data_IF_143744999217
#
_entry.id   IF_143744999217
#
_cell.length_a   1.000
_cell.length_b   1.000
_cell.length_c   1.000
_cell.angle_alpha   90.00
_cell.angle_beta   90.00
_cell.angle_gamma   90.00
#
_symmetry.space_group_name_H-M   'P 1'
#
loop_
_entity.id
_entity.type
_entity.pdbx_description
1 polymer ?
#
# COMPACT_ATOMS: atom_id res chain seq x y z
N UNK A 1 -10.13 -23.82 27.87
CA UNK A 1 -9.11 -23.96 27.29
C UNK A 1 -8.93 -22.42 27.26
N UNK A 2 -8.19 -21.85 28.04
CA UNK A 2 -8.55 -20.26 27.63
C UNK A 2 -7.20 -19.67 27.65
N UNK A 3 -6.56 -19.40 26.33
CA UNK A 3 -5.05 -18.75 26.33
C UNK A 3 -5.06 -17.96 24.37
N UNK A 4 -4.07 -16.84 24.96
CA UNK A 4 -4.52 -15.40 23.97
C UNK A 4 -5.71 -14.62 23.46
N UNK A 5 -5.73 -13.86 23.78
CA UNK A 5 -4.51 -12.92 23.52
C UNK A 5 -4.62 -11.77 24.57
N UNK A 6 -3.60 -11.48 25.29
CA UNK A 6 -2.89 -10.35 25.99
C UNK A 6 -2.37 -9.33 25.68
N UNK A 7 -2.51 -8.95 24.02
CA UNK A 7 -1.79 -7.93 23.68
C UNK A 7 -3.00 -6.96 23.27
N UNK A 8 -2.42 -5.55 23.42
CA UNK A 8 -3.52 -4.28 23.14
C UNK A 8 -4.29 -3.92 24.14
N UNK A 9 -4.01 -4.45 25.69
CA UNK A 9 -3.93 -3.08 26.52
C UNK A 9 -2.65 -2.48 26.36
N UNK A 10 -3.29 -1.21 25.53
CA UNK A 10 -1.82 -0.13 25.41
C UNK A 10 -2.47 0.81 26.97
N UNK A 11 -1.57 0.47 27.85
CA UNK A 11 -1.24 1.53 28.69
C UNK A 11 -1.44 3.01 29.19
N UNK A 12 -2.91 3.64 28.83
CA UNK A 12 -2.51 5.04 28.84
C UNK A 12 -1.81 5.17 30.06
N UNK A 13 -1.32 6.68 29.04
CA UNK A 13 -0.23 7.25 29.49
C UNK A 13 1.39 6.78 29.56
N UNK A 14 1.66 5.88 28.51
CA UNK A 14 3.07 5.64 28.30
C UNK A 14 3.64 7.03 27.16
N UNK A 15 4.37 7.65 27.65
CA UNK A 15 4.95 8.58 26.68
C UNK A 15 6.00 7.58 25.85
N UNK A 16 5.61 7.69 24.63
CA UNK A 16 6.38 7.48 23.38
C UNK A 16 7.18 8.42 23.04
N UNK A 17 8.98 8.40 23.16
CA UNK A 17 9.57 9.14 22.94
C UNK A 17 9.82 9.84 21.42
N UNK A 18 8.79 9.16 20.61
CA UNK A 18 9.12 9.57 19.24
C UNK A 18 7.97 10.57 18.90
N UNK A 19 6.73 10.50 19.80
CA UNK A 19 5.79 11.22 19.36
C UNK A 19 5.24 12.19 19.66
N UNK A 20 4.79 13.13 19.05
CA UNK A 20 4.65 14.38 19.62
C UNK A 20 3.09 14.40 20.33
N UNK A 21 3.24 15.60 21.18
CA UNK A 21 2.39 15.46 22.04
C UNK A 21 0.72 15.12 21.62
N UNK A 22 0.29 16.32 20.39
CA UNK A 22 -0.68 15.72 19.46
C UNK A 22 -0.97 14.05 18.77
N UNK A 23 -0.20 13.64 18.40
CA UNK A 23 0.21 12.37 17.94
C UNK A 23 -0.33 10.98 18.99
N UNK A 24 -0.03 11.35 20.10
CA UNK A 24 -0.18 10.27 21.50
C UNK A 24 -1.82 10.61 21.85
N UNK A 25 -2.42 11.93 21.59
CA UNK A 25 -3.86 12.54 21.53
C UNK A 25 -4.23 11.47 20.10
N UNK A 26 -3.97 11.66 18.99
CA UNK A 26 -4.36 11.16 17.71
C UNK A 26 -4.59 9.36 18.78
N UNK A 27 -3.67 8.81 19.34
CA UNK A 27 -3.21 7.94 19.59
C UNK A 27 -4.84 6.84 20.54
N UNK A 28 -4.90 7.99 21.36
CA UNK A 28 -5.46 7.77 22.45
C UNK A 28 -7.14 7.52 22.05
N UNK A 29 -7.65 9.08 21.19
CA UNK A 29 -8.59 9.00 20.39
C UNK A 29 -8.58 7.59 19.11
N UNK A 30 -7.40 6.76 18.97
CA UNK A 30 -7.76 5.49 18.09
C UNK A 30 -7.66 4.39 19.20
N UNK A 31 -7.10 4.00 20.44
CA UNK A 31 -7.56 3.03 21.14
C UNK A 31 -8.70 2.40 21.63
N UNK A 32 -8.82 1.43 21.34
CA UNK A 32 -10.34 0.71 21.69
C UNK A 32 -10.80 0.92 23.11
N UNK A 33 -11.63 1.90 23.13
CA UNK A 33 -12.21 2.11 24.88
C UNK A 33 -13.45 0.98 25.00
N UNK A 34 -13.04 -0.13 26.05
CA UNK A 34 -13.95 -1.23 26.15
C UNK A 34 -15.11 -0.28 26.78
N UNK A 35 -15.74 1.09 26.61
CA UNK A 35 -17.00 1.36 26.47
C UNK A 35 -18.19 1.53 25.35
N UNK A 36 -17.25 1.30 24.34
CA UNK A 36 -17.25 1.77 23.30
C UNK A 36 -17.71 0.01 22.26
N UNK A 37 -17.39 -0.77 22.51
CA UNK A 37 -17.51 -2.18 22.45
C UNK A 37 -19.15 -2.87 22.81
N UNK A 38 -19.92 -2.69 21.93
CA UNK A 38 -21.44 -2.58 21.80
C UNK A 38 -21.50 -4.59 21.94
N UNK A 39 -21.81 -4.97 23.31
CA UNK A 39 -21.60 -6.50 23.54
C UNK A 39 -23.52 -6.46 23.21
N UNK A 40 -23.63 -7.21 21.94
CA UNK A 40 -25.08 -7.97 21.94
C UNK A 40 -25.39 -8.77 22.78
N UNK A 41 -26.53 -8.69 23.18
CA UNK A 41 -27.56 -9.49 24.12
C UNK A 41 -27.40 -10.84 22.86
N UNK A 42 -27.51 -12.05 23.54
CA UNK A 42 -28.32 -13.52 22.90
C UNK A 42 -29.09 -13.14 22.23
N UNK A 43 -30.09 -12.53 22.65
CA UNK A 43 -31.43 -12.51 21.33
C UNK A 43 -31.23 -11.11 20.39
N UNK A 44 -30.10 -10.46 20.22
CA UNK A 44 -29.70 -9.45 19.68
C UNK A 44 -29.17 -9.61 18.92
N UNK A 45 -27.86 -10.76 19.29
CA UNK A 45 -27.42 -11.99 17.91
C UNK A 45 -28.17 -12.59 17.06
N UNK A 46 -29.80 -13.06 17.80
CA UNK A 46 -30.38 -13.92 17.22
C UNK A 46 -31.32 -13.12 16.15
N UNK A 47 -31.95 -12.30 16.22
CA UNK A 47 -32.40 -11.15 15.46
C UNK A 47 -31.05 -10.99 14.30
N UNK A 48 -30.29 -10.82 14.25
CA UNK A 48 -29.54 -9.98 13.11
C UNK A 48 -29.06 -11.44 12.06
N UNK A 49 -28.70 -12.62 13.16
CA UNK A 49 -28.78 -14.19 12.37
C UNK A 49 -30.09 -14.03 11.32
N UNK A 50 -31.33 -14.17 11.86
CA UNK A 50 -32.60 -14.67 11.22
C UNK A 50 -32.46 -13.32 10.42
N UNK A 51 -32.27 -11.93 10.58
CA UNK A 51 -32.03 -10.64 9.47
C UNK A 51 -31.87 -11.23 8.14
N UNK A 52 -30.19 -11.77 8.70
CA UNK A 52 -29.32 -12.07 7.48
C UNK A 52 -30.03 -13.08 6.51
N UNK A 53 -30.12 -14.24 7.15
CA UNK A 53 -31.17 -15.27 6.31
C UNK A 53 -32.61 -14.83 6.16
N UNK A 54 -32.74 -14.16 6.38
CA UNK A 54 -34.13 -13.53 5.64
C UNK A 54 -33.84 -12.66 3.99
N UNK A 55 -32.81 -11.91 4.74
CA UNK A 55 -32.33 -11.31 3.56
C UNK A 55 -31.86 -12.03 2.19
N UNK A 56 -30.81 -13.43 2.40
CA UNK A 56 -30.50 -14.76 1.54
C UNK A 56 -31.86 -15.45 1.30
N UNK A 57 -32.79 -15.43 2.26
CA UNK A 57 -34.08 -16.14 1.69
C UNK A 57 -34.61 -15.57 0.57
N UNK A 58 -34.96 -13.98 0.52
CA UNK A 58 -35.10 -13.38 -0.43
C UNK A 58 -34.37 -13.10 -1.62
N UNK A 59 -33.37 -13.36 -1.39
CA UNK A 59 -33.14 -13.50 -3.05
C UNK A 59 -32.96 -14.54 -3.50
N UNK A 60 -32.80 -15.39 -3.05
CA UNK A 60 -32.67 -17.07 -3.19
C UNK A 60 -34.41 -17.44 -3.82
N UNK A 61 -35.49 -16.72 -3.47
CA UNK A 61 -37.04 -16.24 -3.61
C UNK A 61 -36.88 -15.33 -5.24
N UNK A 62 -36.13 -14.40 -5.00
CA UNK A 62 -35.84 -13.79 -6.45
C UNK A 62 -35.32 -14.58 -7.52
N UNK A 63 -34.68 -15.64 -7.26
CA UNK A 63 -34.19 -16.40 -8.17
C UNK A 63 -35.23 -17.39 -8.69
N UNK A 64 -35.57 -18.23 -7.95
CA UNK A 64 -36.83 -19.25 -8.28
C UNK A 64 -37.87 -18.81 -9.00
N UNK A 65 -38.45 -17.25 -8.70
CA UNK A 65 -39.47 -16.95 -9.67
C UNK A 65 -38.98 -16.23 -11.04
N UNK A 66 -37.73 -16.19 -11.25
CA UNK A 66 -37.63 -16.12 -12.47
C UNK A 66 -37.52 -17.55 -13.27
N UNK A 67 -36.92 -18.41 -12.45
CA UNK A 67 -36.15 -19.58 -13.01
C UNK A 67 -37.91 -20.05 -13.78
N UNK A 68 -38.87 -20.07 -12.96
CA UNK A 68 -40.51 -20.38 -13.76
C UNK A 68 -41.03 -19.82 -14.38
N UNK A 69 -40.20 -18.46 -15.00
CA UNK A 69 -40.87 -17.77 -15.89
C UNK A 69 -39.89 -18.45 -17.48
N UNK A 70 -39.24 -18.38 -17.32
CA UNK A 70 -38.31 -18.58 -18.30
C UNK A 70 -38.43 -20.11 -18.74
N UNK A 71 -39.35 -21.17 -18.03
CA UNK A 71 -39.10 -22.64 -18.96
C UNK A 71 -39.71 -22.60 -19.84
N UNK A 72 -40.33 -21.99 -20.67
CA UNK A 72 -41.18 -22.69 -22.05
C UNK A 72 -40.83 -22.49 -23.24
N UNK A 73 -40.52 -23.64 -23.52
CA UNK A 73 -39.59 -24.68 -24.43
C UNK A 73 -38.96 -23.40 -25.91
N UNK A 74 -38.35 -22.74 -26.35
CA UNK A 74 -37.91 -21.56 -27.18
C UNK A 74 -36.62 -22.28 -27.73
N UNK A 75 -35.77 -21.75 -28.36
CA UNK A 75 -34.00 -21.63 -28.51
C UNK A 75 -33.32 -21.84 -27.15
N UNK A 76 -32.66 -21.96 -27.19
CA UNK A 76 -31.76 -22.34 -25.74
C UNK A 76 -30.89 -21.16 -25.55
N UNK A 77 -30.50 -20.92 -26.80
CA UNK A 77 -29.12 -19.53 -26.38
C UNK A 77 -29.79 -18.07 -26.13
N UNK A 78 -31.17 -18.04 -27.30
CA UNK A 78 -31.77 -16.52 -26.97
C UNK A 78 -32.29 -16.32 -25.72
N UNK A 79 -33.11 -17.29 -24.93
CA UNK A 79 -33.30 -18.35 -23.77
C UNK A 79 -32.15 -17.71 -22.52
N UNK A 80 -31.01 -17.92 -22.43
CA UNK A 80 -30.26 -17.75 -21.79
C UNK A 80 -29.57 -16.34 -21.71
N UNK A 81 -29.66 -15.90 -23.15
CA UNK A 81 -29.18 -14.64 -23.07
C UNK A 81 -30.21 -13.43 -22.55
N UNK A 82 -31.61 -13.67 -22.45
CA UNK A 82 -32.49 -13.10 -21.94
C UNK A 82 -32.72 -13.29 -20.27
N UNK A 83 -32.37 -14.47 -19.71
CA UNK A 83 -32.24 -14.99 -18.33
C UNK A 83 -31.10 -14.31 -17.63
N UNK A 84 -29.83 -14.41 -18.43
CA UNK A 84 -28.78 -13.73 -17.85
C UNK A 84 -29.00 -12.66 -17.68
N UNK A 85 -29.65 -11.51 -18.45
CA UNK A 85 -29.86 -10.30 -18.52
C UNK A 85 -30.58 -9.94 -17.42
N UNK A 86 -32.35 -10.50 -17.06
CA UNK A 86 -33.09 -10.29 -16.00
C UNK A 86 -32.57 -10.77 -14.94
N UNK A 87 -31.34 -11.69 -14.64
CA UNK A 87 -30.45 -12.39 -13.47
C UNK A 87 -29.87 -10.98 -13.18
N UNK A 88 -29.06 -10.73 -13.84
CA UNK A 88 -28.04 -9.16 -13.77
C UNK A 88 -29.30 -7.75 -13.28
N UNK A 89 -30.36 -7.78 -13.87
CA UNK A 89 -31.19 -6.88 -13.45
C UNK A 89 -32.06 -7.01 -11.95
N UNK A 90 -32.36 -8.08 -11.56
CA UNK A 90 -32.66 -8.58 -10.48
C UNK A 90 -31.37 -9.01 -9.53
N UNK A 91 -30.32 -9.19 -9.63
CA UNK A 91 -29.07 -8.99 -8.69
C UNK A 91 -29.24 -7.54 -8.25
N UNK A 92 -28.94 -6.77 -9.66
CA UNK A 92 -28.43 -5.35 -9.76
C UNK A 92 -29.78 -4.60 -8.54
N UNK A 93 -31.00 -4.40 -8.64
CA UNK A 93 -32.14 -4.24 -8.04
C UNK A 93 -32.36 -4.45 -6.38
N UNK A 94 -31.95 -5.75 -6.56
CA UNK A 94 -31.57 -6.41 -5.06
C UNK A 94 -30.70 -5.28 -4.63
N UNK A 95 -29.32 -5.33 -5.03
CA UNK A 95 -28.18 -4.72 -4.53
C UNK A 95 -28.12 -3.24 -3.82
N UNK A 96 -29.20 -2.63 -4.84
CA UNK A 96 -28.84 -1.24 -4.48
C UNK A 96 -30.76 -1.16 -3.61
N UNK A 97 -30.98 -2.21 -3.58
CA UNK A 97 -32.46 -1.58 -2.70
C UNK A 97 -32.04 -2.27 -1.11
N UNK A 98 -31.01 -3.53 -0.66
CA UNK A 98 -30.39 -3.22 0.45
C UNK A 98 -29.51 -2.36 0.62
N UNK A 99 -28.44 -1.93 -0.42
CA UNK A 99 -27.87 -1.05 -0.11
C UNK A 99 -28.51 0.35 0.55
N UNK A 100 -29.68 0.42 -0.08
CA UNK A 100 -30.79 1.86 0.30
C UNK A 100 -31.12 1.79 1.60
N UNK A 101 -31.77 0.32 1.82
CA UNK A 101 -32.21 -0.25 3.60
C UNK A 101 -31.11 0.20 4.32
N UNK A 102 -29.42 -0.35 3.85
CA UNK A 102 -28.49 -0.49 4.86
C UNK A 102 -28.02 0.84 5.22
N UNK A 103 -28.13 2.25 4.19
CA UNK A 103 -28.20 3.66 4.39
C UNK A 103 -28.78 3.88 5.46
N UNK A 104 -30.85 4.02 5.43
CA UNK A 104 -31.19 4.87 5.75
C UNK A 104 -31.27 3.87 7.68
N UNK A 105 -30.76 2.36 7.51
CA UNK A 105 -30.61 1.85 9.14
C UNK A 105 -29.36 2.49 9.88
N UNK A 106 -28.46 2.97 8.91
CA UNK A 106 -27.14 3.84 9.72
C UNK A 106 -27.85 5.19 9.85
N UNK A 107 -27.80 5.81 9.15
CA UNK A 107 -28.07 7.29 9.07
C UNK A 107 -29.22 7.83 9.57
N UNK A 108 -30.30 6.88 9.98
CA UNK A 108 -30.92 7.54 10.60
C UNK A 108 -30.92 7.82 12.00
N UNK A 109 -30.16 6.73 12.67
CA UNK A 109 -29.47 6.64 14.10
C UNK A 109 -28.23 7.73 14.40
N UNK A 110 -27.54 7.85 13.49
CA UNK A 110 -26.59 8.87 13.30
C UNK A 110 -27.22 10.54 13.18
N UNK A 111 -28.66 10.74 12.75
CA UNK A 111 -28.72 12.16 12.71
C UNK A 111 -29.71 12.07 13.68
N UNK A 112 -30.40 11.25 14.76
CA UNK A 112 -31.02 11.18 16.00
C UNK A 112 -29.49 11.11 16.94
N UNK A 113 -28.55 10.77 16.57
CA UNK A 113 -27.66 11.27 17.52
C UNK A 113 -26.91 12.83 17.61
N UNK A 114 -26.63 13.17 16.32
CA UNK A 114 -26.15 14.30 16.03
C UNK A 114 -27.07 15.65 16.47
N UNK A 115 -28.28 15.51 15.87
CA UNK A 115 -29.09 16.48 15.29
C UNK A 115 -30.42 16.41 16.00
N UNK A 116 -30.71 15.05 16.52
CA UNK A 116 -32.04 15.36 17.27
C UNK A 116 -31.80 14.66 18.60
N UNK A 117 -32.61 14.81 20.02
CA UNK A 117 -32.84 15.01 21.31
C UNK A 117 -32.81 13.07 21.16
N UNK A 118 -31.40 12.03 21.03
CA UNK A 118 -31.52 11.11 21.06
C UNK A 118 -32.26 10.32 22.30
N UNK A 119 -33.29 9.23 21.62
CA UNK A 119 -34.27 8.90 22.56
C UNK A 119 -33.69 7.78 23.38
N UNK A 120 -33.06 7.04 22.95
CA UNK A 120 -32.70 5.61 22.96
C UNK A 120 -31.52 5.60 23.86
N UNK A 121 -30.75 4.89 24.93
CA UNK A 121 -29.40 5.25 25.61
C UNK A 121 -28.39 4.65 24.37
N UNK A 122 -28.49 3.60 23.61
CA UNK A 122 -27.70 3.47 22.03
C UNK A 122 -27.59 4.33 21.16
N UNK A 123 -28.68 5.19 20.88
CA UNK A 123 -28.73 6.49 20.20
C UNK A 123 -27.83 7.73 21.29
N UNK A 124 -27.77 7.58 22.24
CA UNK A 124 -26.70 9.00 23.09
C UNK A 124 -25.67 8.61 22.78
N UNK A 125 -24.86 6.94 23.16
CA UNK A 125 -23.70 6.44 23.05
C UNK A 125 -22.73 6.43 21.54
N UNK A 126 -23.74 6.48 20.46
CA UNK A 126 -23.69 6.73 19.55
C UNK A 126 -22.84 8.16 18.76
N UNK A 127 -23.19 9.24 19.37
CA UNK A 127 -22.66 10.72 19.78
C UNK A 127 -21.14 10.50 19.76
N UNK A 128 -20.45 9.87 21.11
CA UNK A 128 -19.08 9.59 21.20
C UNK A 128 -18.26 9.04 20.17
N UNK A 129 -19.02 7.98 19.75
CA UNK A 129 -18.03 7.26 18.22
C UNK A 129 -18.41 8.09 16.83
N UNK A 130 -19.43 8.97 16.68
CA UNK A 130 -19.21 9.58 15.89
C UNK A 130 -18.55 10.99 16.25
N UNK A 131 -18.21 11.38 16.81
CA UNK A 131 -17.32 12.64 16.86
C UNK A 131 -15.72 11.81 16.83
N UNK A 132 -16.02 10.67 17.20
CA UNK A 132 -14.57 10.38 17.24
C UNK A 132 -14.04 9.69 16.30
N UNK A 133 -14.70 9.08 15.11
CA UNK A 133 -14.69 8.97 14.07
C UNK A 133 -14.03 10.22 13.26
N UNK A 134 -15.31 11.44 13.27
CA UNK A 134 -15.07 12.65 12.69
C UNK A 134 -13.46 12.94 12.87
N UNK A 135 -13.29 13.05 14.13
CA UNK A 135 -11.70 13.69 14.36
C UNK A 135 -10.71 12.42 13.64
N UNK A 136 -10.89 11.16 13.85
CA UNK A 136 -10.13 10.47 13.40
C UNK A 136 -10.01 10.71 11.35
N UNK A 137 -11.09 10.54 10.81
CA UNK A 137 -11.21 11.16 9.86
C UNK A 137 -10.58 12.40 9.30
N UNK A 138 -10.47 13.50 10.26
CA UNK A 138 -10.00 14.19 9.54
C UNK A 138 -8.78 13.83 9.68
N UNK A 139 -8.04 13.64 10.50
CA UNK A 139 -6.49 12.86 10.84
C UNK A 139 -5.82 12.33 9.82
N UNK A 140 -6.36 11.41 9.67
CA UNK A 140 -6.22 10.38 8.27
C UNK A 140 -6.30 11.19 6.69
N UNK A 141 -7.50 12.28 6.66
CA UNK A 141 -7.02 12.94 5.19
C UNK A 141 -5.83 13.80 5.89
N UNK A 142 -5.66 14.67 6.75
CA UNK A 142 -4.50 15.30 6.91
C UNK A 142 -3.22 14.04 6.35
N UNK A 143 -2.97 12.99 6.82
CA UNK A 143 -1.96 12.46 6.83
C UNK A 143 -1.96 11.96 5.51
N UNK A 144 -3.05 11.51 4.79
CA UNK A 144 -3.17 11.30 3.49
C UNK A 144 -2.53 12.28 2.71
N UNK A 145 -2.80 13.67 2.63
CA UNK A 145 -2.61 14.37 1.95
C UNK A 145 -1.42 15.07 2.28
N UNK A 146 -0.19 14.69 3.66
CA UNK A 146 0.88 14.99 4.02
C UNK A 146 1.55 13.83 3.11
N UNK A 147 0.92 12.58 3.10
CA UNK A 147 1.44 11.53 2.59
C UNK A 147 2.27 11.26 0.92
N UNK A 148 0.92 12.01 0.75
CA UNK A 148 1.44 12.63 -0.82
C UNK A 148 2.33 13.75 -1.30
N UNK A 149 2.11 14.58 -0.44
CA UNK A 149 3.00 15.86 -0.91
C UNK A 149 4.15 15.08 -0.70
N UNK A 150 4.87 14.10 0.15
CA UNK A 150 5.97 13.45 0.42
C UNK A 150 6.63 12.75 -0.75
N UNK A 151 5.51 11.81 -1.21
CA UNK A 151 5.89 11.23 -1.99
C UNK A 151 5.78 11.85 -3.46
N UNK A 152 4.99 13.24 -3.41
CA UNK A 152 5.56 14.31 -4.68
C UNK A 152 7.12 14.98 -4.54
N UNK A 153 7.20 15.33 -3.22
CA UNK A 153 8.80 15.82 -3.14
C UNK A 153 9.68 14.62 -3.74
N UNK A 154 9.95 13.75 -2.85
CA UNK A 154 10.92 12.00 -3.25
C UNK A 154 10.99 12.34 -4.60
N UNK A 155 9.90 11.88 -5.32
CA UNK A 155 9.59 12.19 -7.09
C UNK A 155 10.52 12.88 -7.31
N UNK A 156 9.78 14.18 -7.43
CA UNK A 156 10.91 15.38 -7.77
C UNK A 156 12.31 15.82 -7.65
N UNK A 157 12.39 14.83 -6.36
CA UNK A 157 14.23 14.97 -6.15
C UNK A 157 14.83 13.94 -6.57
N UNK A 158 14.07 12.24 -7.14
CA UNK A 158 14.85 11.72 -7.76
C UNK A 158 14.75 11.77 -9.10
N UNK A 159 14.21 12.82 -10.13
CA UNK A 159 13.98 13.47 -11.39
C UNK A 159 15.38 13.88 -10.97
N UNK A 160 15.63 15.59 -10.37
CA UNK A 160 16.53 15.99 -10.27
C UNK A 160 17.65 15.71 -9.94
N UNK A 161 17.96 13.96 -9.26
CA UNK A 161 19.22 13.50 -9.01
C UNK A 161 19.76 12.94 -10.46
N UNK A 162 18.80 12.69 -10.87
CA UNK A 162 19.11 11.65 -12.36
C UNK A 162 19.23 12.33 -13.29
N UNK A 163 19.09 14.07 -13.42
CA UNK A 163 19.37 15.00 -14.09
C UNK A 163 20.79 15.39 -14.08
N UNK A 164 21.06 15.85 -13.03
CA UNK A 164 22.42 15.87 -12.15
C UNK A 164 23.42 15.05 -12.70
N UNK A 165 22.71 13.88 -12.32
CA UNK A 165 24.02 12.57 -12.22
C UNK A 165 24.17 12.40 -13.89
N UNK A 166 23.18 12.96 -15.16
CA UNK A 166 23.70 13.09 -16.64
C UNK A 166 24.35 14.09 -16.88
N UNK A 167 24.25 15.00 -16.04
CA UNK A 167 24.64 16.27 -16.10
C UNK A 167 26.18 16.37 -15.88
N UNK A 168 26.50 15.77 -14.68
CA UNK A 168 27.79 14.87 -14.39
C UNK A 168 28.97 14.50 -14.84
N UNK A 169 27.94 13.62 -15.83
CA UNK A 169 28.11 12.50 -16.82
C UNK A 169 29.06 12.97 -17.83
N UNK A 170 28.15 14.02 -18.12
CA UNK A 170 28.65 15.01 -19.46
C UNK A 170 29.82 15.69 -19.16
N UNK A 171 29.57 16.28 -18.48
CA UNK A 171 30.81 17.30 -17.88
C UNK A 171 32.28 16.90 -17.65
N UNK A 172 32.01 15.39 -16.96
CA UNK A 172 32.93 14.60 -16.94
C UNK A 172 33.65 13.64 -18.50
N UNK A 173 32.60 13.75 -19.54
CA UNK A 173 33.24 13.44 -20.30
C UNK A 173 33.97 14.25 -21.19
N UNK A 174 33.42 15.47 -21.51
CA UNK A 174 34.11 16.96 -21.47
C UNK A 174 35.42 16.94 -20.66
N UNK A 175 35.45 16.70 -19.81
CA UNK A 175 36.92 17.01 -18.88
C UNK A 175 37.88 15.68 -19.68
N UNK A 176 37.33 14.46 -19.13
CA UNK A 176 37.90 13.68 -20.28
C UNK A 176 38.73 13.84 -21.74
N UNK A 177 37.68 14.49 -22.29
CA UNK A 177 38.16 15.23 -23.78
C UNK A 177 38.82 16.32 -24.25
N UNK A 178 39.06 16.99 -22.81
CA UNK A 178 39.83 18.37 -23.19
C UNK A 178 41.32 17.72 -22.55
N UNK A 179 41.19 16.84 -21.52
CA UNK A 179 42.47 16.61 -21.34
C UNK A 179 43.06 15.40 -21.85
N UNK A 180 42.14 14.91 -22.17
CA UNK A 180 43.20 14.07 -23.66
C UNK A 180 43.41 14.39 -25.21
N UNK A 181 42.99 16.13 -25.36
CA UNK A 181 43.40 17.00 -26.24
C UNK A 181 44.80 17.77 -25.50
N UNK A 182 44.24 17.57 -24.49
CA UNK A 182 45.54 18.80 -24.12
C UNK A 182 46.77 17.17 -23.39
N UNK A 183 47.54 16.23 -24.46
CA UNK A 183 48.61 15.44 -23.63
C UNK A 183 49.86 16.33 -24.35
N UNK A 184 49.82 17.87 -23.95
CA UNK A 184 51.21 18.50 -24.02
C UNK A 184 51.45 18.49 -22.69
N UNK A 185 50.60 17.77 -21.10
CA UNK A 185 51.34 17.51 -19.94
C UNK A 185 52.09 16.33 -19.77
N UNK A 186 52.07 15.29 -20.97
CA UNK A 186 52.79 14.23 -20.99
C UNK A 186 54.18 14.41 -21.89
N UNK A 187 54.25 15.63 -22.99
CA UNK A 187 55.32 15.90 -23.07
C UNK A 187 56.31 16.61 -22.20
N UNK A 188 55.52 16.91 -20.98
CA UNK A 188 55.82 18.01 -19.86
C UNK A 188 56.93 17.23 -18.78
N UNK A 189 56.30 16.08 -18.88
CA UNK A 189 56.43 14.84 -17.36
C UNK A 189 58.27 14.38 -18.41
N UNK A 190 58.89 14.44 -17.70
CA UNK A 190 60.37 13.39 -17.73
C UNK A 190 59.53 12.32 -18.06
N UNK A 191 60.71 11.37 -18.75
CA UNK A 191 60.72 9.97 -19.44
C UNK A 191 60.69 9.03 -18.03
N UNK A 192 61.06 9.20 -16.86
CA UNK A 192 61.31 8.47 -16.10
C UNK A 192 59.55 8.56 -15.62
N UNK A 193 58.90 9.37 -15.42
CA UNK A 193 58.24 9.88 -14.48
C UNK A 193 56.46 9.25 -15.59
N UNK A 194 56.60 9.10 -16.86
CA UNK A 194 55.96 8.87 -17.61
C UNK A 194 55.84 6.77 -17.59
N UNK A 195 57.25 6.12 -17.95
CA UNK A 195 56.87 5.20 -17.08
C UNK A 195 57.05 4.54 -16.09
N UNK A 196 56.70 5.22 -14.49
CA UNK A 196 55.97 5.16 -13.82
C UNK A 196 54.43 5.04 -14.08
N UNK A 197 54.08 6.10 -14.43
CA UNK A 197 52.46 6.52 -14.58
C UNK A 197 51.65 5.03 -15.89
N UNK A 198 52.46 5.04 -16.55
CA UNK A 198 52.52 3.39 -17.29
C UNK A 198 52.46 2.25 -16.75
N UNK A 199 53.47 2.27 -15.90
CA UNK A 199 53.46 0.90 -14.80
C UNK A 199 52.06 0.80 -14.06
N UNK A 200 52.16 2.14 -13.23
CA UNK A 200 50.37 2.50 -11.98
C UNK A 200 49.65 2.13 -13.10
N UNK A 201 49.08 2.62 -14.44
CA UNK A 201 47.92 1.96 -15.39
C UNK A 201 48.05 0.63 -15.93
N UNK A 202 49.29 0.34 -15.59
CA UNK A 202 48.98 -1.46 -15.74
C UNK A 202 48.82 -2.24 -14.59
N UNK A 203 48.98 -2.04 -13.67
CA UNK A 203 48.45 -2.29 -12.12
C UNK A 203 46.82 -2.26 -11.83
N UNK A 204 46.38 -0.96 -12.26
CA UNK A 204 45.14 -0.77 -12.29
C UNK A 204 44.21 -1.79 -13.32
N UNK A 205 44.80 -1.79 -14.17
CA UNK A 205 44.40 -2.91 -15.02
C UNK A 205 44.09 -4.24 -14.31
N UNK A 206 45.59 -4.73 -13.92
CA UNK A 206 45.20 -5.75 -13.78
C UNK A 206 44.39 -5.94 -12.03
N UNK A 207 44.42 -4.84 -11.51
CA UNK A 207 43.36 -4.77 -10.18
C UNK A 207 41.92 -4.75 -10.45
N UNK A 208 41.42 -4.29 -11.81
CA UNK A 208 40.24 -3.99 -12.43
C UNK A 208 39.78 -5.27 -12.95
N UNK A 209 40.44 -6.24 -13.86
CA UNK A 209 40.22 -7.64 -14.16
C UNK A 209 40.15 -8.53 -12.65
N UNK A 210 41.06 -8.39 -11.86
CA UNK A 210 40.77 -9.12 -10.61
C UNK A 210 39.47 -8.95 -9.93
N UNK A 211 39.10 -7.60 -10.18
CA UNK A 211 37.81 -7.22 -9.40
C UNK A 211 36.73 -7.71 -10.17
N UNK A 212 36.47 -7.78 -11.29
CA UNK A 212 35.51 -8.58 -12.41
C UNK A 212 35.57 -9.65 -12.77
N UNK A 213 36.58 -10.17 -12.45
CA UNK A 213 36.51 -11.87 -12.12
C UNK A 213 36.14 -12.12 -10.68
N UNK A 214 36.70 -11.71 -9.51
CA UNK A 214 36.04 -12.02 -8.05
C UNK A 214 34.22 -11.23 -8.13
N UNK A 215 33.48 -10.45 -8.92
CA UNK A 215 32.38 -10.18 -8.91
C UNK A 215 31.37 -11.21 -9.69
N UNK A 216 32.01 -11.34 -10.69
CA UNK A 216 31.37 -12.10 -11.36
C UNK A 216 31.25 -13.97 -10.68
N UNK A 217 32.64 -14.39 -10.04
CA UNK A 217 32.75 -16.00 -9.29
C UNK A 217 31.32 -15.29 -8.51
N UNK A 218 31.48 -14.10 -7.54
CA UNK A 218 30.33 -13.54 -5.98
C UNK A 218 29.11 -14.04 -6.83
N UNK A 219 28.76 -13.30 -7.80
CA UNK A 219 27.40 -13.30 -8.59
C UNK A 219 27.10 -14.51 -8.89
N UNK A 220 27.65 -15.18 -9.71
CA UNK A 220 27.91 -16.63 -9.72
C UNK A 220 27.52 -18.18 -8.82
N UNK A 221 27.86 -17.59 -7.47
CA UNK A 221 27.89 -18.21 -6.39
C UNK A 221 26.77 -17.60 -5.51
N UNK A 222 26.10 -16.66 -5.80
CA UNK A 222 24.67 -16.26 -5.22
C UNK A 222 23.70 -16.70 -5.63
N UNK A 223 23.68 -16.98 -7.17
CA UNK A 223 22.84 -17.33 -7.98
C UNK A 223 22.92 -18.96 -8.44
N UNK A 224 23.68 -19.60 -8.08
CA UNK A 224 23.50 -21.01 -7.61
C UNK A 224 23.33 -21.80 -6.25
N UNK A 225 23.29 -20.51 -4.96
CA UNK A 225 23.21 -20.74 -4.00
C UNK A 225 21.49 -20.99 -3.66
N UNK A 226 20.93 -21.06 -4.85
CA UNK A 226 18.97 -20.74 -4.63
C UNK A 226 18.87 -19.77 -3.59
N UNK A 227 19.32 -19.07 -3.11
CA UNK A 227 19.09 -17.36 -2.36
C UNK A 227 17.82 -16.56 -3.05
N UNK A 228 17.00 -16.49 -2.87
CA UNK A 228 15.89 -15.71 -3.04
C UNK A 228 16.53 -14.21 -3.32
N UNK A 229 18.13 -14.10 -4.21
CA UNK A 229 18.65 -12.66 -4.26
C UNK A 229 17.65 -11.39 -5.22
N UNK A 230 16.62 -11.89 -5.08
CA UNK A 230 15.73 -10.73 -6.28
C UNK A 230 14.76 -9.81 -5.39
N UNK A 231 14.93 -10.04 -4.44
CA UNK A 231 13.70 -9.44 -3.06
C UNK A 231 14.67 -8.83 -2.19
N UNK A 232 15.99 -9.05 -2.22
CA UNK A 232 17.55 -8.52 -1.16
C UNK A 232 17.80 -7.27 -2.08
N UNK A 233 18.02 -6.25 -2.25
CA UNK A 233 18.68 -5.28 -2.55
C UNK A 233 20.16 -5.53 -2.52
N UNK A 234 20.59 -5.47 -1.82
CA UNK A 234 22.03 -5.28 -1.60
C UNK A 234 22.94 -7.18 -2.84
N UNK A 235 21.83 -8.05 -2.43
CA UNK A 235 22.00 -9.58 -3.66
C UNK A 235 21.88 -9.11 -5.23
N UNK A 236 21.09 -7.98 -5.25
CA UNK A 236 20.29 -7.57 -6.54
C UNK A 236 20.85 -6.92 -7.07
N UNK A 237 21.86 -5.50 -6.28
CA UNK A 237 22.78 -5.08 -6.96
C UNK A 237 24.53 -5.94 -6.62
N UNK A 238 24.31 -6.84 -6.18
CA UNK A 238 25.51 -8.14 -6.53
C UNK A 238 25.75 -9.13 -7.86
N UNK A 239 24.46 -9.10 -8.09
CA UNK A 239 24.20 -9.57 -9.46
C UNK A 239 23.78 -9.23 -10.59
N UNK A 240 23.04 -7.99 -10.31
CA UNK A 240 22.75 -6.97 -11.57
C UNK A 240 24.20 -6.51 -11.93
N UNK A 241 24.40 -6.27 -12.94
CA UNK A 241 25.90 -5.51 -13.75
C UNK A 241 25.28 -4.28 -13.61
N UNK A 242 24.84 -3.20 -13.19
CA UNK A 242 24.71 -1.83 -14.04
C UNK A 242 25.59 -1.17 -14.78
N UNK A 243 26.56 -1.82 -15.25
CA UNK A 243 27.79 -0.91 -15.53
C UNK A 243 27.67 -1.96 -17.04
N UNK A 244 26.58 -2.53 -18.28
CA UNK A 244 26.53 -2.65 -19.47
C UNK A 244 26.06 -1.22 -19.93
N UNK A 245 26.76 0.06 -20.03
CA UNK A 245 27.00 0.81 -20.86
C UNK A 245 27.89 1.77 -20.54
#
# INVERSE_FOLDING_TARGET
MRHRSAFMAAKHGQSLPHLQTAEVKLLDYAADDSHDVVTLSDKEALVLQLYNQIQEQQLEKAFLEQDLETASGGDAEEQLALAERELLEARSTYTVRRKAIRTILMTDPILKAVHLKAATPAERALLRLVNRRDVLALAHENLASAHDLVLKQISNTEVENLQLSRDNQELVRELLGLTKQDSSWREKIGDSQLNELEALEGDLKVRKARWETMKNIASAVVVASGLDWADDDMLRALVLDESDD
#
